data_IF_077231240868
#
_entry.id   IF_077231240868
#
_cell.length_a   1.000
_cell.length_b   1.000
_cell.length_c   1.000
_cell.angle_alpha   90.00
_cell.angle_beta   90.00
_cell.angle_gamma   90.00
#
_symmetry.space_group_name_H-M   'P 1'
#
loop_
_entity.id
_entity.type
_entity.pdbx_description
1 polymer ?
#
# COMPACT_ATOMS: atom_id res chain seq x y z
N UNK A 1 -31.85 -6.69 15.61
CA UNK A 1 -31.11 -6.06 16.28
C UNK A 1 -29.42 -6.84 15.63
N UNK A 2 -29.05 -6.32 14.51
CA UNK A 2 -27.83 -7.10 13.65
C UNK A 2 -27.47 -6.18 12.87
N UNK A 3 -28.09 -4.63 12.69
CA UNK A 3 -27.81 -3.24 11.92
C UNK A 3 -26.20 -2.84 12.10
N UNK A 4 -25.56 -3.09 13.23
CA UNK A 4 -24.21 -2.76 13.88
C UNK A 4 -22.89 -3.93 12.90
N UNK A 5 -23.82 -5.01 12.47
CA UNK A 5 -22.88 -5.83 12.11
C UNK A 5 -22.48 -5.62 11.17
N UNK A 6 -23.63 -5.23 10.16
CA UNK A 6 -23.45 -5.02 8.75
C UNK A 6 -23.43 -3.57 8.43
N UNK A 7 -23.11 -2.59 9.41
CA UNK A 7 -22.35 -1.39 9.42
C UNK A 7 -20.87 -1.39 9.37
N UNK A 8 -20.43 -2.09 10.39
CA UNK A 8 -19.02 -2.68 10.50
C UNK A 8 -18.78 -3.42 8.88
N UNK A 9 -18.95 -4.20 8.08
CA UNK A 9 -18.61 -5.09 7.43
C UNK A 9 -18.74 -4.01 5.85
N UNK A 10 -19.64 -3.19 6.25
CA UNK A 10 -19.68 -2.12 4.96
C UNK A 10 -18.75 -1.08 5.16
N UNK A 11 -18.50 -0.46 6.34
CA UNK A 11 -17.19 -0.03 6.48
C UNK A 11 -15.70 -0.59 6.66
N UNK A 12 -15.32 -1.47 6.59
CA UNK A 12 -14.28 -2.19 6.37
C UNK A 12 -14.40 -2.59 4.46
N UNK A 13 -15.15 -2.33 3.74
CA UNK A 13 -15.69 -3.06 2.54
C UNK A 13 -15.44 -1.66 1.70
N UNK A 14 -15.50 -0.57 2.58
CA UNK A 14 -15.83 0.79 1.64
C UNK A 14 -14.27 1.55 2.15
N UNK A 15 -13.50 0.84 3.18
CA UNK A 15 -12.10 1.19 3.38
C UNK A 15 -11.11 0.82 1.96
N UNK A 16 -11.34 -0.63 2.41
CA UNK A 16 -10.54 -1.39 1.20
C UNK A 16 -10.80 -0.44 -0.24
N UNK A 17 -12.11 -0.20 -0.25
CA UNK A 17 -11.75 0.44 -2.14
C UNK A 17 -11.19 1.94 -2.17
N UNK A 18 -11.38 2.72 -0.87
CA UNK A 18 -10.65 3.80 -0.92
C UNK A 18 -9.05 3.73 -0.98
N UNK A 19 -8.64 2.93 -0.19
CA UNK A 19 -7.56 2.37 -0.11
C UNK A 19 -6.81 1.94 -1.77
N UNK A 20 -7.44 1.15 -2.30
CA UNK A 20 -7.16 0.88 -3.62
C UNK A 20 -7.12 2.21 -4.85
N UNK A 21 -8.24 3.00 -5.07
CA UNK A 21 -8.43 4.13 -5.13
C UNK A 21 -7.48 4.78 -5.24
N UNK A 22 -6.73 5.33 -3.86
CA UNK A 22 -5.63 6.20 -3.62
C UNK A 22 -4.22 5.43 -4.11
N UNK A 23 -4.14 4.25 -4.14
CA UNK A 23 -2.62 3.59 -4.55
C UNK A 23 -2.91 3.53 -6.28
N UNK A 24 -3.92 3.53 -7.16
CA UNK A 24 -4.10 3.51 -8.17
C UNK A 24 -3.59 4.70 -8.48
N UNK A 25 -3.63 6.04 -7.85
CA UNK A 25 -3.69 7.32 -8.63
C UNK A 25 -2.32 7.92 -7.80
N UNK A 26 -1.51 7.65 -7.07
CA UNK A 26 -0.48 7.11 -6.94
C UNK A 26 0.81 6.71 -7.71
N UNK A 27 0.23 5.25 -8.66
CA UNK A 27 0.55 5.07 -9.66
C UNK A 27 0.59 5.46 -11.40
N UNK A 28 -0.34 6.42 -10.99
CA UNK A 28 -0.10 7.21 -12.22
C UNK A 28 0.37 8.81 -11.92
N UNK A 29 0.12 9.46 -10.38
CA UNK A 29 1.47 10.08 -10.52
C UNK A 29 3.07 10.15 -11.08
N UNK A 30 3.35 8.78 -10.48
CA UNK A 30 4.01 8.24 -10.71
C UNK A 30 5.04 7.41 -11.82
N UNK A 31 4.32 7.30 -12.42
CA UNK A 31 4.44 6.41 -13.80
C UNK A 31 3.85 6.76 -15.11
N UNK A 32 4.81 6.71 -16.36
CA UNK A 32 4.12 7.05 -17.93
C UNK A 32 3.20 6.05 -18.08
N UNK A 33 2.91 6.32 -19.23
CA UNK A 33 1.50 5.10 -19.50
C UNK A 33 1.73 4.37 -19.98
N UNK A 34 3.13 3.44 -20.03
CA UNK A 34 3.65 2.24 -20.17
C UNK A 34 3.49 1.53 -19.21
N UNK A 35 4.16 2.14 -18.01
CA UNK A 35 3.98 0.63 -16.69
C UNK A 35 2.60 0.90 -16.36
N UNK A 36 2.16 1.75 -16.40
CA UNK A 36 0.57 2.30 -15.82
C UNK A 36 -0.60 1.07 -16.04
N UNK A 37 -0.24 0.38 -17.52
CA UNK A 37 -1.70 -0.77 -17.78
C UNK A 37 -0.93 -1.42 -16.45
N UNK A 38 0.35 -2.27 -16.87
CA UNK A 38 0.55 -3.43 -15.92
C UNK A 38 0.85 -3.16 -14.29
N UNK A 39 1.04 -2.02 -14.01
CA UNK A 39 0.48 -1.97 -12.69
C UNK A 39 -0.65 -2.21 -12.07
N UNK A 40 -1.75 -1.61 -12.60
CA UNK A 40 -3.02 -1.66 -12.93
C UNK A 40 -3.30 -3.30 -12.59
N UNK A 41 -3.12 -3.82 -13.64
CA UNK A 41 -3.27 -5.26 -14.12
C UNK A 41 -2.89 -5.69 -13.28
N UNK A 42 -1.48 -6.21 -12.49
CA UNK A 42 -1.01 -6.60 -11.44
C UNK A 42 -1.29 -6.75 -10.37
N UNK A 43 -1.62 -5.79 -9.93
CA UNK A 43 -2.40 -5.50 -8.66
C UNK A 43 -3.69 -5.72 -8.59
N UNK A 44 -4.40 -6.07 -9.79
CA UNK A 44 -5.54 -6.61 -9.70
C UNK A 44 -5.58 -8.19 -9.70
N UNK A 45 -4.68 -9.04 -10.77
CA UNK A 45 -4.15 -10.23 -10.39
C UNK A 45 -3.81 -11.07 -8.81
N UNK A 46 -3.23 -9.64 -8.33
CA UNK A 46 -2.70 -10.15 -7.01
C UNK A 46 -4.30 -10.31 -6.03
N UNK A 47 -4.69 -9.21 -6.22
CA UNK A 47 -6.35 -9.32 -5.35
C UNK A 47 -7.36 -10.56 -5.91
N UNK A 48 -7.05 -10.76 -7.15
CA UNK A 48 -7.86 -12.12 -7.21
C UNK A 48 -7.07 -13.03 -6.63
N UNK A 49 -5.40 -13.68 -6.84
CA UNK A 49 -4.72 -14.47 -6.11
C UNK A 49 -5.70 -15.05 -4.41
N UNK A 50 -5.01 -13.46 -4.01
CA UNK A 50 -5.56 -13.72 -2.57
C UNK A 50 -7.52 -14.03 -2.54
N UNK A 51 -8.38 -13.81 -2.95
CA UNK A 51 -9.31 -14.57 -3.29
C UNK A 51 -9.52 -15.82 -3.56
N UNK A 52 -8.52 -16.97 -4.10
CA UNK A 52 -8.93 -18.18 -5.03
C UNK A 52 -8.39 -18.77 -3.43
N UNK A 53 -7.04 -17.86 -2.45
CA UNK A 53 -6.49 -18.73 -1.25
C UNK A 53 -6.99 -18.62 -0.55
N UNK A 54 -8.02 -17.62 -0.42
CA UNK A 54 -9.10 -17.33 0.57
C UNK A 54 -9.91 -18.65 1.06
N UNK A 55 -10.56 -19.76 0.55
CA UNK A 55 -11.06 -21.19 0.84
C UNK A 55 -9.97 -21.79 1.46
N UNK A 56 -8.93 -22.01 0.39
CA UNK A 56 -8.10 -22.59 1.20
C UNK A 56 -7.41 -22.79 2.13
N UNK A 57 -6.86 -21.59 2.94
CA UNK A 57 -6.54 -20.85 3.94
C UNK A 57 -7.54 -20.92 4.89
N UNK A 58 -9.08 -21.14 4.90
CA UNK A 58 -10.16 -21.77 5.76
C UNK A 58 -10.22 -23.08 5.87
N UNK A 59 -10.27 -24.04 5.15
CA UNK A 59 -10.13 -25.58 5.00
C UNK A 59 -8.80 -25.84 5.27
N UNK A 60 -7.78 -25.83 5.33
CA UNK A 60 -6.65 -25.34 5.98
C UNK A 60 -6.52 -25.41 7.80
N UNK A 61 -7.05 -24.18 8.22
CA UNK A 61 -7.12 -23.80 9.24
C UNK A 61 -8.43 -23.97 10.37
N UNK A 62 -9.29 -24.86 9.84
CA UNK A 62 -10.53 -25.12 9.90
C UNK A 62 -10.78 -25.97 11.35
N UNK A 63 -9.46 -27.00 10.66
CA UNK A 63 -8.91 -27.70 12.28
C UNK A 63 -8.79 -27.38 13.94
N UNK A 64 -7.87 -26.12 13.16
CA UNK A 64 -7.47 -25.31 14.69
C UNK A 64 -8.65 -24.95 15.06
N UNK A 65 -9.39 -24.30 14.51
CA UNK A 65 -10.52 -23.32 15.02
C UNK A 65 -10.79 -22.26 14.18
N UNK A 66 -12.07 -21.77 14.11
CA UNK A 66 -13.31 -20.94 13.43
C UNK A 66 -12.46 -19.70 13.41
N UNK A 67 -11.53 -19.59 14.60
CA UNK A 67 -11.21 -18.02 14.94
C UNK A 67 -9.75 -17.21 14.25
N UNK A 68 -9.12 -18.55 13.88
CA UNK A 68 -7.61 -18.41 13.21
C UNK A 68 -7.35 -17.81 12.15
N UNK A 69 -8.20 -18.17 10.91
CA UNK A 69 -8.31 -17.91 9.79
C UNK A 69 -8.87 -16.48 9.59
N UNK A 70 -9.58 -15.88 10.47
CA UNK A 70 -10.03 -14.50 10.17
C UNK A 70 -9.13 -14.09 11.08
N UNK A 71 -8.20 -14.33 11.60
CA UNK A 71 -7.09 -13.08 12.59
C UNK A 71 -5.83 -13.16 11.25
N UNK A 72 -5.53 -14.14 11.48
CA UNK A 72 -4.58 -14.20 10.65
C UNK A 72 -4.84 -13.21 8.80
N UNK A 73 -6.06 -13.45 8.52
CA UNK A 73 -5.97 -12.83 7.33
C UNK A 73 -6.31 -10.53 7.66
N UNK A 74 -6.33 -10.52 8.92
CA UNK A 74 -6.40 -9.73 9.65
C UNK A 74 -5.27 -8.73 9.79
N UNK A 75 -4.45 -9.71 10.55
CA UNK A 75 -3.22 -9.79 11.09
C UNK A 75 -2.45 -9.29 9.51
N UNK A 76 -2.33 -9.88 8.63
CA UNK A 76 -2.11 -9.79 7.47
C UNK A 76 -2.64 -8.27 6.16
N UNK A 77 -3.65 -8.05 6.79
CA UNK A 77 -4.14 -6.60 6.64
C UNK A 77 -3.44 -5.53 7.15
N UNK A 78 -3.37 -5.66 8.54
CA UNK A 78 -2.49 -4.53 9.17
C UNK A 78 -1.18 -4.62 9.30
N UNK A 79 -0.40 -5.48 8.77
CA UNK A 79 1.20 -5.64 8.78
C UNK A 79 1.17 -5.13 7.03
N UNK A 80 0.39 -5.27 6.36
CA UNK A 80 0.77 -4.79 4.85
C UNK A 80 0.47 -3.22 4.69
N UNK A 81 -0.19 -2.63 5.62
CA UNK A 81 -1.08 -1.17 5.84
C UNK A 81 0.34 -0.86 6.77
N UNK A 82 0.71 -1.44 7.63
CA UNK A 82 2.06 -0.81 8.48
C UNK A 82 3.13 -1.04 7.38
N UNK A 83 3.50 -1.76 6.28
CA UNK A 83 4.78 -2.19 5.81
C UNK A 83 4.57 -0.77 4.65
N UNK A 84 3.44 -0.55 4.40
CA UNK A 84 2.76 0.92 3.60
C UNK A 84 3.52 2.04 4.45
N UNK A 85 3.33 2.19 5.69
CA UNK A 85 3.51 3.63 6.03
C UNK A 85 5.32 3.60 6.58
N UNK A 86 6.01 1.86 6.52
CA UNK A 86 7.60 2.05 6.68
C UNK A 86 7.98 2.50 4.78
N UNK A 87 7.58 2.24 3.99
CA UNK A 87 7.59 2.96 2.70
C UNK A 87 7.52 4.73 3.04
N UNK A 88 8.79 5.33 3.24
CA UNK A 88 8.51 6.99 2.96
C UNK A 88 7.75 7.33 2.22
N UNK A 89 6.97 8.20 2.74
CA UNK A 89 5.57 8.86 1.70
C UNK A 89 6.50 9.33 0.42
N UNK A 90 6.72 8.33 -0.80
CA UNK A 90 6.86 8.74 -2.21
C UNK A 90 6.81 10.20 -2.60
N UNK A 91 7.09 11.42 -1.52
CA UNK A 91 6.16 12.87 -1.55
C UNK A 91 6.89 13.75 -1.66
N UNK A 92 8.56 13.87 -2.07
CA UNK A 92 9.38 14.82 -2.04
C UNK A 92 9.96 14.48 -3.51
N UNK A 93 10.16 13.80 -4.70
CA UNK A 93 11.10 13.48 -5.46
C UNK A 93 9.73 13.80 -6.54
N UNK A 94 10.88 14.95 -7.24
CA UNK A 94 10.63 15.78 -8.66
C UNK A 94 10.47 14.82 -9.72
N UNK A 95 9.40 14.46 -10.24
CA UNK A 95 9.34 13.33 -10.95
C UNK A 95 10.07 13.64 -12.09
N UNK A 96 10.98 13.35 -12.64
CA UNK A 96 11.64 13.68 -13.76
C UNK A 96 10.37 12.81 -14.83
N UNK A 97 10.16 13.84 -15.89
CA UNK A 97 9.37 14.16 -16.96
C UNK A 97 9.78 13.16 -18.06
N UNK A 98 10.72 12.35 -18.15
CA UNK A 98 11.19 11.45 -19.38
C UNK A 98 12.30 9.91 -18.96
N UNK A 99 11.82 8.75 -19.02
CA UNK A 99 12.93 7.70 -19.01
C UNK A 99 13.87 7.43 -19.62
N UNK A 100 14.73 8.71 -20.84
CA UNK A 100 16.07 8.85 -20.86
C UNK A 100 16.77 9.09 -19.94
N UNK A 101 16.40 10.33 -19.04
CA UNK A 101 16.89 10.94 -18.21
C UNK A 101 17.19 10.11 -17.08
N UNK A 102 15.88 9.51 -16.93
CA UNK A 102 16.18 8.69 -15.13
C UNK A 102 17.37 7.21 -16.19
N UNK A 103 17.72 7.05 -17.49
CA UNK A 103 18.18 5.77 -17.45
C UNK A 103 20.21 6.18 -17.41
N UNK A 104 20.31 7.51 -17.78
CA UNK A 104 21.76 7.96 -18.16
C UNK A 104 21.64 8.07 -16.33
N UNK A 105 21.21 8.57 -15.45
CA UNK A 105 21.85 8.85 -14.10
C UNK A 105 21.73 7.81 -13.40
N UNK A 106 20.61 6.67 -13.47
CA UNK A 106 21.04 5.15 -12.83
C UNK A 106 22.83 5.30 -13.35
N UNK A 107 23.05 5.17 -14.33
CA UNK A 107 24.38 4.97 -15.13
C UNK A 107 26.15 5.42 -13.69
N UNK A 108 25.53 7.03 -13.45
CA UNK A 108 26.64 7.44 -13.19
C UNK A 108 26.32 7.47 -11.44
N UNK A 109 25.56 6.99 -10.75
CA UNK A 109 25.45 7.16 -9.28
C UNK A 109 24.69 5.94 -8.83
N UNK A 110 25.28 4.96 -8.42
CA UNK A 110 24.66 3.44 -8.03
C UNK A 110 24.33 3.72 -6.89
N UNK A 111 24.62 4.71 -5.86
CA UNK A 111 25.13 4.72 -4.59
C UNK A 111 23.12 5.19 -3.92
N UNK A 112 22.86 5.82 -4.73
CA UNK A 112 21.41 6.89 -4.21
C UNK A 112 20.31 5.45 -3.88
N UNK A 113 20.49 4.95 -3.21
CA UNK A 113 19.29 3.58 -2.80
C UNK A 113 18.53 4.50 -1.16
N UNK A 114 17.72 5.30 -1.62
CA UNK A 114 16.41 5.44 -0.90
C UNK A 114 16.89 5.49 0.58
N UNK A 115 17.64 6.11 1.06
CA UNK A 115 17.92 7.09 2.60
C UNK A 115 16.57 7.54 3.31
N UNK A 116 16.23 5.95 4.05
CA UNK A 116 15.14 6.21 4.81
C UNK A 116 15.26 6.74 6.30
N UNK A 117 16.16 7.52 6.32
CA UNK A 117 16.73 7.56 7.76
C UNK A 117 16.14 8.75 8.08
N UNK A 118 15.44 9.77 7.15
CA UNK A 118 15.20 11.58 7.67
C UNK A 118 13.88 11.44 7.65
N UNK A 119 13.43 10.76 7.58
CA UNK A 119 11.34 10.68 7.85
C UNK A 119 10.88 11.31 9.02
N UNK A 120 11.51 10.20 9.66
CA UNK A 120 10.81 11.07 11.33
C UNK A 120 11.15 12.48 12.28
N UNK A 121 12.46 13.04 11.58
CA UNK A 121 12.42 13.75 12.11
C UNK A 121 11.61 15.29 11.77
N UNK A 122 11.83 15.42 10.13
CA UNK A 122 10.70 16.46 9.96
C UNK A 122 9.21 16.52 10.25
N UNK A 123 8.54 15.27 10.60
CA UNK A 123 6.94 15.46 11.78
C UNK A 123 7.09 16.13 13.08
N UNK A 124 8.36 15.90 13.55
CA UNK A 124 8.76 16.58 15.06
C UNK A 124 8.88 18.43 14.81
N UNK A 125 9.41 18.61 13.37
CA UNK A 125 9.83 20.20 12.66
C UNK A 125 8.65 21.18 12.29
N UNK A 126 6.98 20.16 12.12
CA UNK A 126 6.22 20.74 11.65
C UNK A 126 5.09 20.98 12.63
N UNK A 127 5.35 20.91 13.76
CA UNK A 127 4.50 20.73 15.18
C UNK A 127 4.83 22.17 15.63
N UNK A 128 6.36 22.90 15.49
CA UNK A 128 6.87 23.74 16.22
C UNK A 128 6.24 25.45 15.41
N UNK A 129 5.78 25.35 14.31
CA UNK A 129 5.53 26.33 14.07
C UNK A 129 4.24 26.73 13.91
N UNK A 130 3.15 26.76 14.55
CA UNK A 130 1.99 26.87 15.12
C UNK A 130 1.46 28.12 16.30
N UNK A 131 2.59 28.38 16.74
CA UNK A 131 2.34 29.23 18.00
C UNK A 131 3.48 30.40 17.70
N UNK A 132 3.31 30.96 17.15
CA UNK A 132 3.37 32.58 17.54
C UNK A 132 2.81 33.77 16.33
#
# INVERSE_FOLDING_TARGET
MTGWKVAASLLGRLCVSAVFSVIIIHAFELFPTVTRNTAIGTSSTMAHAGSVFAPYLVDFFAIYGWFIPSTICGLGLLLAGFLTQTLPETKDLALYDTLDDLSSRCRDHPEEKVSIKNCTLCRYLGKTRTNV
#
